data_IF_968722155622
#
_entry.id   IF_968722155622
#
_cell.length_a   1.000
_cell.length_b   1.000
_cell.length_c   1.000
_cell.angle_alpha   90.00
_cell.angle_beta   90.00
_cell.angle_gamma   90.00
#
_symmetry.space_group_name_H-M   'P 1'
#
loop_
_entity.id
_entity.type
_entity.pdbx_description
1 polymer ?
#
# COMPACT_ATOMS: atom_id res chain seq x y z
N UNK A 1 -28.54 50.09 -40.24
CA UNK A 1 -27.70 50.92 -39.38
C UNK A 1 -26.41 49.71 -38.91
N UNK A 2 -25.36 50.09 -39.85
CA UNK A 2 -24.46 51.15 -39.43
C UNK A 2 -23.56 50.68 -37.98
N UNK A 3 -22.56 50.62 -37.10
CA UNK A 3 -20.93 50.71 -38.05
C UNK A 3 -20.25 49.92 -36.73
N UNK A 4 -19.32 49.22 -37.75
CA UNK A 4 -17.98 49.52 -38.40
C UNK A 4 -17.07 49.67 -36.81
N UNK A 5 -16.17 49.30 -36.21
CA UNK A 5 -14.68 49.56 -36.34
C UNK A 5 -13.49 48.30 -36.07
N UNK A 6 -12.76 48.00 -36.12
CA UNK A 6 -11.54 48.84 -37.28
C UNK A 6 -10.44 47.61 -37.21
N UNK A 7 -9.91 47.42 -38.34
CA UNK A 7 -8.72 47.25 -38.46
C UNK A 7 -7.01 47.65 -38.17
N UNK A 8 -6.03 46.98 -37.65
CA UNK A 8 -5.00 47.19 -37.91
C UNK A 8 -3.75 46.26 -37.75
N UNK A 9 -2.57 46.24 -38.72
CA UNK A 9 -2.00 45.76 -39.05
C UNK A 9 -0.81 45.60 -39.02
N UNK A 10 -0.36 44.08 -39.51
CA UNK A 10 1.17 43.47 -39.35
C UNK A 10 2.79 44.60 -39.00
N UNK A 11 3.27 44.53 -38.44
CA UNK A 11 4.71 44.63 -38.67
C UNK A 11 5.58 43.20 -38.07
N UNK A 12 6.34 42.48 -39.16
CA UNK A 12 7.44 41.77 -38.34
C UNK A 12 8.58 42.48 -38.00
N UNK A 13 9.40 41.59 -37.17
CA UNK A 13 10.96 41.89 -36.71
C UNK A 13 11.79 40.83 -36.33
N UNK A 14 12.63 40.15 -36.83
CA UNK A 14 13.54 39.22 -36.50
C UNK A 14 14.18 39.99 -35.71
N UNK A 15 15.12 39.43 -34.34
CA UNK A 15 16.16 37.84 -34.67
C UNK A 15 16.73 38.04 -32.85
N UNK A 16 17.28 36.95 -32.15
CA UNK A 16 18.13 36.37 -31.48
C UNK A 16 18.63 36.47 -30.56
N UNK A 17 18.25 34.76 -30.14
CA UNK A 17 18.80 34.65 -28.51
C UNK A 17 17.52 34.02 -27.96
N UNK A 18 17.46 32.78 -27.00
CA UNK A 18 18.67 31.65 -26.61
C UNK A 18 18.01 30.25 -26.96
N UNK A 19 18.54 29.22 -27.73
CA UNK A 19 17.95 28.20 -27.65
C UNK A 19 17.95 27.53 -25.69
N UNK A 20 17.09 27.94 -24.88
CA UNK A 20 17.46 27.02 -24.07
C UNK A 20 16.93 25.40 -24.07
N UNK A 21 18.33 24.55 -24.55
CA UNK A 21 18.50 23.19 -24.08
C UNK A 21 17.48 22.65 -23.05
N UNK A 22 16.72 21.87 -22.84
CA UNK A 22 16.38 20.95 -21.71
C UNK A 22 17.11 19.52 -21.15
N UNK A 23 18.16 20.50 -20.30
CA UNK A 23 19.08 19.23 -19.23
C UNK A 23 19.28 19.87 -18.04
N UNK A 24 18.18 19.66 -17.39
CA UNK A 24 18.40 19.59 -15.76
C UNK A 24 17.54 17.89 -16.18
N UNK A 25 18.15 16.60 -15.93
CA UNK A 25 17.68 15.42 -14.99
C UNK A 25 17.28 15.79 -14.32
N UNK A 26 15.65 15.16 -14.09
CA UNK A 26 14.89 15.61 -12.67
C UNK A 26 16.01 14.95 -12.04
N UNK A 27 15.70 15.20 -10.58
CA UNK A 27 16.80 14.25 -9.24
C UNK A 27 15.72 12.97 -9.41
N UNK A 28 16.38 11.77 -9.58
CA UNK A 28 16.19 10.40 -9.37
C UNK A 28 15.94 10.08 -8.36
N UNK A 29 14.67 10.63 -7.42
CA UNK A 29 14.71 9.74 -6.13
C UNK A 29 13.49 8.62 -6.03
N UNK A 30 14.27 7.62 -6.85
CA UNK A 30 13.51 6.15 -6.73
C UNK A 30 14.33 5.74 -5.13
N UNK A 31 14.01 6.32 -4.28
CA UNK A 31 14.24 6.07 -2.93
C UNK A 31 12.54 4.89 -2.68
N UNK A 32 13.26 3.13 -2.91
CA UNK A 32 11.92 2.65 -2.77
C UNK A 32 10.99 2.95 -1.53
N UNK A 33 9.99 3.07 -1.24
CA UNK A 33 9.26 3.19 0.39
C UNK A 33 9.77 2.11 0.80
N UNK A 34 10.15 2.52 2.50
CA UNK A 34 10.81 1.62 3.50
C UNK A 34 9.58 1.39 4.39
N UNK A 35 9.52 0.84 5.41
CA UNK A 35 9.06 0.85 6.35
C UNK A 35 9.93 1.43 7.75
N UNK A 36 9.64 1.43 9.06
CA UNK A 36 10.42 1.77 9.82
C UNK A 36 10.90 0.92 10.68
N UNK A 37 11.95 0.31 11.04
CA UNK A 37 12.73 -0.67 11.26
C UNK A 37 12.19 -1.43 13.14
N UNK A 38 10.98 -0.57 13.54
CA UNK A 38 10.45 -0.66 15.22
C UNK A 38 8.82 -0.41 14.47
N UNK A 39 8.03 -0.64 15.56
CA UNK A 39 8.07 -1.67 16.11
C UNK A 39 8.45 -3.36 15.70
N UNK A 40 9.08 -4.13 15.92
CA UNK A 40 8.79 -5.38 15.19
C UNK A 40 7.55 -6.44 15.15
N UNK A 41 7.43 -7.57 14.85
CA UNK A 41 6.22 -8.38 14.55
C UNK A 41 6.00 -8.65 16.52
N UNK A 42 7.02 -9.03 16.53
CA UNK A 42 7.37 -9.59 18.29
C UNK A 42 6.71 -8.43 19.52
N UNK A 43 7.44 -7.38 18.88
CA UNK A 43 7.31 -6.07 20.05
C UNK A 43 5.75 -5.72 19.83
N UNK A 44 4.95 -5.53 18.45
CA UNK A 44 3.36 -5.98 18.04
C UNK A 44 2.47 -6.58 19.38
N UNK A 45 3.05 -7.40 19.01
CA UNK A 45 2.28 -9.12 19.57
C UNK A 45 2.82 -8.92 21.22
N UNK A 46 3.69 -8.19 21.61
CA UNK A 46 3.94 -8.14 23.13
C UNK A 46 2.94 -6.80 23.87
N UNK A 47 2.84 -6.12 23.66
CA UNK A 47 2.60 -4.54 23.54
C UNK A 47 0.50 -4.96 23.71
N UNK A 48 0.55 -5.92 22.78
CA UNK A 48 -0.88 -6.43 22.26
C UNK A 48 -0.99 -7.18 23.93
N UNK A 49 -0.39 -8.10 24.38
CA UNK A 49 -0.59 -8.86 24.90
C UNK A 49 -0.57 -8.69 26.76
N UNK A 50 -0.06 -7.64 26.42
CA UNK A 50 0.19 -6.36 27.41
C UNK A 50 -0.91 -5.77 27.79
N UNK A 51 -1.39 -5.40 26.63
CA UNK A 51 -2.83 -4.35 26.85
C UNK A 51 -3.72 -5.54 26.79
N UNK A 52 -4.29 -6.45 26.85
CA UNK A 52 -5.21 -7.57 26.72
C UNK A 52 -4.77 -8.37 27.92
N UNK A 53 -3.69 -8.35 28.88
CA UNK A 53 -3.87 -9.26 30.10
C UNK A 53 -4.03 -7.72 31.15
N UNK A 54 -3.55 -6.31 30.81
CA UNK A 54 -4.21 -5.67 31.67
C UNK A 54 -5.55 -5.00 31.92
N UNK A 55 -6.41 -5.82 30.64
CA UNK A 55 -7.63 -5.75 30.66
C UNK A 55 -8.62 -7.10 31.04
N UNK A 56 -7.72 -7.66 31.77
CA UNK A 56 -8.84 -9.57 31.30
C UNK A 56 -9.33 -9.97 30.32
N UNK A 57 -8.77 -9.60 29.20
CA UNK A 57 -10.08 -9.73 27.84
C UNK A 57 -9.48 -10.82 27.33
N UNK A 58 -8.14 -12.09 27.40
CA UNK A 58 -8.32 -13.47 27.32
C UNK A 58 -9.30 -14.04 27.01
N UNK A 59 -9.87 -13.60 27.87
CA UNK A 59 -11.59 -14.73 27.86
C UNK A 59 -12.40 -14.44 27.22
N UNK A 60 -11.78 -13.08 26.05
CA UNK A 60 -12.74 -12.76 24.75
C UNK A 60 -11.77 -13.53 23.58
N UNK A 61 -10.46 -13.51 23.94
CA UNK A 61 -9.45 -13.58 22.28
C UNK A 61 -9.38 -15.20 22.30
N UNK A 62 -10.82 -15.75 21.96
CA UNK A 62 -10.21 -17.33 21.82
C UNK A 62 -10.17 -17.02 20.13
N UNK A 63 -9.49 -18.24 19.16
CA UNK A 63 -9.13 -18.24 17.78
C UNK A 63 -10.40 -17.61 16.82
N UNK A 64 -11.59 -18.42 16.94
CA UNK A 64 -12.37 -18.04 16.25
C UNK A 64 -13.07 -16.90 16.44
N UNK A 65 -13.22 -16.17 17.80
CA UNK A 65 -13.40 -14.75 17.80
C UNK A 65 -12.62 -13.72 17.48
N UNK A 66 -11.12 -13.86 17.28
CA UNK A 66 -9.64 -12.93 16.61
C UNK A 66 -10.23 -12.89 15.44
N UNK A 67 -10.54 -14.06 14.65
CA UNK A 67 -10.90 -14.20 13.40
C UNK A 67 -11.78 -13.32 12.71
N UNK A 68 -12.59 -13.60 13.22
CA UNK A 68 -14.09 -12.56 13.11
C UNK A 68 -13.55 -11.40 13.22
N UNK A 69 -13.10 -10.56 14.53
CA UNK A 69 -12.55 -9.42 14.43
C UNK A 69 -12.03 -9.27 13.43
N UNK A 70 -10.95 -9.58 12.84
CA UNK A 70 -9.78 -9.79 11.82
C UNK A 70 -10.50 -9.41 10.51
N UNK A 71 -11.31 -10.05 10.21
CA UNK A 71 -12.68 -10.52 9.08
C UNK A 71 -13.26 -8.55 8.95
N UNK A 72 -13.44 -8.15 10.21
CA UNK A 72 -14.18 -6.81 10.15
C UNK A 72 -13.34 -5.66 10.11
N UNK A 73 -11.72 -5.96 9.98
CA UNK A 73 -11.15 -4.12 10.01
C UNK A 73 -10.53 -4.71 8.68
N UNK A 74 -10.81 -6.09 7.60
CA UNK A 74 -10.69 -6.29 6.89
C UNK A 74 -11.87 -5.72 5.72
N UNK A 75 -13.35 -5.31 6.38
CA UNK A 75 -14.14 -5.22 5.55
C UNK A 75 -13.82 -3.55 5.62
N UNK A 76 -13.42 -2.99 7.55
CA UNK A 76 -13.29 -1.19 7.20
C UNK A 76 -11.95 -0.93 5.92
N UNK A 77 -11.35 -1.69 5.99
CA UNK A 77 -10.33 -1.41 5.09
C UNK A 77 -11.02 -1.57 3.58
N UNK A 78 -11.93 -2.20 3.12
CA UNK A 78 -12.51 -2.67 1.96
C UNK A 78 -13.88 -0.87 1.84
N UNK A 79 -13.93 -0.69 3.19
CA UNK A 79 -14.85 0.49 3.01
C UNK A 79 -14.57 1.50 2.24
N UNK A 80 -12.86 2.02 2.70
CA UNK A 80 -12.47 2.78 2.07
C UNK A 80 -12.12 3.06 0.82
N UNK A 81 -11.96 1.83 -0.04
CA UNK A 81 -11.99 1.62 -1.38
C UNK A 81 -13.00 1.38 -1.84
N UNK A 82 -14.29 0.72 -1.32
CA UNK A 82 -15.23 0.11 -2.08
C UNK A 82 -16.18 1.64 -3.52
N UNK A 83 -15.88 3.04 -2.98
CA UNK A 83 -16.44 3.73 -4.46
C UNK A 83 -15.27 4.21 -4.85
N UNK A 84 -14.07 3.88 -4.88
CA UNK A 84 -12.75 5.02 -5.39
C UNK A 84 -12.88 3.93 -6.63
N UNK A 85 -12.12 4.57 -7.88
CA UNK A 85 -12.21 3.95 -8.97
C UNK A 85 -10.55 3.69 -8.91
N UNK A 86 -9.82 3.34 -10.35
CA UNK A 86 -8.84 3.28 -10.22
C UNK A 86 -8.28 3.84 -8.95
N UNK A 87 -6.92 3.15 -8.16
CA UNK A 87 -6.04 4.21 -7.02
C UNK A 87 -5.02 4.14 -7.22
N UNK A 88 -4.47 5.32 -7.75
CA UNK A 88 -2.88 5.62 -7.76
C UNK A 88 -2.10 4.95 -6.43
N UNK A 89 -1.13 4.52 -7.09
CA UNK A 89 0.17 4.31 -5.71
C UNK A 89 0.45 5.46 -5.33
N UNK A 90 0.64 5.42 -3.91
CA UNK A 90 0.77 6.49 -3.10
C UNK A 90 -0.32 7.63 -2.79
N UNK A 91 -1.30 7.33 -3.29
CA UNK A 91 -3.09 8.00 -2.65
C UNK A 91 -2.66 9.53 -2.93
N UNK A 92 -1.98 9.98 -4.27
CA UNK A 92 -1.70 11.40 -4.14
C UNK A 92 -3.40 12.02 -3.87
N UNK A 93 -4.11 11.60 -4.85
CA UNK A 93 -5.56 11.95 -4.30
C UNK A 93 -6.49 12.19 -3.01
N UNK A 94 -5.82 11.42 -2.25
CA UNK A 94 -6.32 11.11 -0.99
C UNK A 94 -6.19 12.44 0.17
N UNK A 95 -6.96 12.91 1.01
CA UNK A 95 -6.77 13.70 1.62
C UNK A 95 -5.76 12.73 3.19
N UNK A 96 -5.19 13.87 3.87
CA UNK A 96 -4.56 13.04 5.03
C UNK A 96 -5.52 12.15 6.02
N UNK A 97 -6.72 12.63 6.27
CA UNK A 97 -7.55 11.83 7.40
C UNK A 97 -7.83 10.48 6.63
N UNK A 98 -7.92 10.42 5.70
CA UNK A 98 -8.16 9.16 4.56
C UNK A 98 -6.85 8.30 4.39
N UNK A 99 -6.07 8.97 4.43
CA UNK A 99 -4.74 8.37 4.77
C UNK A 99 -4.80 7.65 6.00
N UNK A 100 -4.26 8.28 7.03
CA UNK A 100 -4.45 8.16 8.22
C UNK A 100 -5.23 7.11 8.88
N UNK A 101 -6.49 7.38 8.26
CA UNK A 101 -8.05 6.18 8.50
C UNK A 101 -7.47 4.71 7.59
N UNK A 102 -6.59 4.83 6.84
CA UNK A 102 -6.26 3.61 5.93
C UNK A 102 -5.24 3.37 6.91
N UNK A 103 -3.63 3.77 7.69
CA UNK A 103 -3.33 3.51 8.02
C UNK A 103 -3.66 2.84 9.65
N UNK A 104 -4.66 3.05 10.41
CA UNK A 104 -5.91 2.86 11.45
C UNK A 104 -5.98 1.35 10.92
N UNK A 105 -7.08 1.12 9.82
CA UNK A 105 -7.08 -0.22 9.80
C UNK A 105 -6.63 -1.51 8.94
N UNK A 106 -5.59 -0.67 8.35
CA UNK A 106 -4.17 -1.70 7.91
C UNK A 106 -3.45 -2.20 9.04
N UNK A 107 -3.70 -1.22 9.88
CA UNK A 107 -2.72 -1.68 11.69
C UNK A 107 -3.96 -2.82 12.49
N UNK A 108 -4.87 -2.08 12.64
CA UNK A 108 -6.12 -3.35 12.89
C UNK A 108 -6.04 -4.72 12.63
N UNK A 109 -6.09 -4.82 11.17
CA UNK A 109 -5.98 -5.96 10.42
C UNK A 109 -4.71 -6.48 11.02
N UNK A 110 -3.46 -5.78 11.20
CA UNK A 110 -1.93 -6.67 11.50
C UNK A 110 -2.05 -6.99 12.97
N UNK A 111 -3.01 -6.49 13.77
CA UNK A 111 -2.84 -6.46 15.57
C UNK A 111 -3.34 -7.74 15.62
N UNK A 112 -4.76 -7.72 14.74
CA UNK A 112 -5.64 -9.02 15.07
C UNK A 112 -4.81 -10.49 14.52
N UNK A 113 -4.28 -10.59 13.24
CA UNK A 113 -3.72 -11.39 12.68
C UNK A 113 -2.27 -11.74 13.67
N UNK A 114 -1.45 -11.06 14.49
CA UNK A 114 -0.60 -11.70 15.11
C UNK A 114 -0.94 -11.92 16.68
N UNK A 115 -2.02 -11.29 16.98
CA UNK A 115 -2.85 -12.30 18.43
C UNK A 115 -3.60 -13.53 17.77
N UNK A 116 -4.15 -13.89 16.83
CA UNK A 116 -4.67 -14.85 15.97
C UNK A 116 -3.18 -16.06 16.06
N UNK A 117 -2.35 -15.43 15.50
CA UNK A 117 -0.87 -16.20 15.36
C UNK A 117 -0.34 -16.65 17.00
N UNK A 118 -0.56 -16.09 17.85
CA UNK A 118 -0.09 -16.06 19.26
C UNK A 118 -0.96 -17.34 19.82
N UNK A 119 -2.34 -16.99 19.85
CA UNK A 119 -3.33 -17.96 20.50
C UNK A 119 -3.10 -19.36 19.66
N UNK A 120 -2.98 -19.19 18.66
CA UNK A 120 -3.08 -20.51 17.61
C UNK A 120 -1.40 -20.88 17.61
N UNK A 121 -0.56 -20.66 18.28
CA UNK A 121 1.04 -21.07 18.39
C UNK A 121 1.93 -21.10 17.50
N UNK A 122 1.52 -19.96 16.69
CA UNK A 122 2.05 -20.02 15.19
C UNK A 122 3.44 -18.80 15.55
N UNK A 123 4.54 -19.26 15.12
CA UNK A 123 5.64 -18.39 14.76
C UNK A 123 5.52 -17.78 13.92
N UNK A 124 4.69 -16.53 13.52
CA UNK A 124 4.64 -16.12 12.50
C UNK A 124 5.68 -15.78 11.91
N UNK A 125 6.59 -14.85 11.84
CA UNK A 125 7.81 -14.52 11.51
C UNK A 125 8.26 -15.63 10.06
N UNK A 126 8.68 -16.94 11.61
CA UNK A 126 9.25 -18.31 10.30
C UNK A 126 8.56 -18.73 9.56
N UNK A 127 7.48 -18.84 10.02
CA UNK A 127 5.73 -19.01 8.81
C UNK A 127 6.11 -18.04 7.47
N UNK A 128 6.72 -17.11 7.78
CA UNK A 128 6.78 -15.95 6.00
C UNK A 128 7.79 -16.31 5.68
N UNK A 129 9.13 -17.12 6.34
CA UNK A 129 9.99 -17.45 5.67
C UNK A 129 10.02 -18.25 4.80
N UNK A 130 9.17 -19.53 5.43
CA UNK A 130 8.90 -21.15 4.77
C UNK A 130 8.04 -20.84 3.72
N UNK A 131 6.93 -19.92 3.80
CA UNK A 131 5.88 -19.58 2.80
C UNK A 131 6.52 -18.69 1.73
N UNK A 132 7.82 -17.94 1.81
CA UNK A 132 8.42 -17.59 0.62
C UNK A 132 9.07 -17.65 0.21
N UNK A 133 9.97 -18.76 0.52
CA UNK A 133 10.56 -20.50 0.21
C UNK A 133 9.97 -20.71 -0.62
N UNK A 134 8.78 -21.42 -0.38
CA UNK A 134 7.79 -22.45 -1.49
C UNK A 134 7.22 -21.50 -2.39
N UNK A 135 6.98 -20.09 -2.21
CA UNK A 135 6.26 -19.34 -3.33
C UNK A 135 7.69 -18.91 -4.66
N UNK A 136 9.01 -19.08 -3.65
CA UNK A 136 9.74 -19.10 -4.99
C UNK A 136 9.80 -20.06 -5.97
N UNK A 137 9.65 -21.25 -5.18
CA UNK A 137 9.79 -22.52 -6.22
C UNK A 137 8.37 -22.77 -7.37
N UNK A 138 7.23 -22.36 -6.42
CA UNK A 138 6.13 -22.13 -7.61
C UNK A 138 6.11 -21.37 -8.47
N UNK A 139 6.60 -19.69 -8.23
CA UNK A 139 6.90 -18.84 -8.90
C UNK A 139 8.09 -18.54 -9.46
N UNK A 140 9.02 -19.36 -10.06
CA UNK A 140 9.90 -18.90 -10.80
C UNK A 140 10.59 -17.85 -11.46
N UNK A 141 11.12 -16.89 -10.95
CA UNK A 141 11.04 -15.75 -12.24
C UNK A 141 11.83 -15.58 -13.47
N UNK A 142 12.41 -16.53 -13.65
CA UNK A 142 12.46 -17.11 -15.48
C UNK A 142 10.97 -17.31 -15.79
N UNK A 143 10.36 -17.89 -15.71
CA UNK A 143 9.15 -18.38 -15.75
C UNK A 143 7.98 -17.51 -15.46
N UNK A 144 7.75 -15.87 -14.95
CA UNK A 144 7.04 -15.29 -14.87
C UNK A 144 7.39 -14.04 -14.52
N UNK A 145 8.12 -13.68 -14.77
CA UNK A 145 8.40 -11.70 -15.39
C UNK A 145 7.62 -11.22 -16.30
N UNK A 146 7.12 -10.61 -15.81
CA UNK A 146 6.07 -9.45 -16.00
C UNK A 146 4.99 -10.50 -16.48
N UNK A 147 4.57 -11.40 -15.97
CA UNK A 147 3.77 -12.14 -16.42
C UNK A 147 2.57 -12.76 -14.90
N UNK A 148 1.47 -12.18 -14.44
CA UNK A 148 0.68 -13.08 -13.61
C UNK A 148 -0.10 -14.23 -14.01
N UNK A 149 0.15 -15.05 -14.76
CA UNK A 149 0.10 -16.59 -15.09
C UNK A 149 -0.36 -17.46 -14.21
N UNK A 150 -0.92 -18.20 -13.54
CA UNK A 150 -0.81 -19.18 -12.26
C UNK A 150 -0.17 -19.62 -12.80
N UNK A 151 0.67 -20.24 -11.94
CA UNK A 151 1.74 -22.11 -12.05
C UNK A 151 1.17 -22.93 -12.89
N UNK A 152 -0.45 -23.08 -12.80
CA UNK A 152 -1.27 -23.71 -13.88
C UNK A 152 -0.91 -23.97 -15.07
N UNK A 153 -0.49 -22.66 -15.69
CA UNK A 153 -0.48 -22.11 -16.82
C UNK A 153 0.68 -22.35 -17.91
N UNK A 154 1.93 -22.51 -16.83
CA UNK A 154 3.20 -23.19 -17.61
C UNK A 154 2.84 -23.98 -18.14
N UNK A 155 3.39 -24.05 -19.74
CA UNK A 155 3.37 -25.10 -20.60
C UNK A 155 5.53 -25.21 -20.45
N UNK A 156 5.65 -26.39 -20.04
CA UNK A 156 7.21 -26.37 -20.57
C UNK A 156 7.61 -26.42 -21.93
#
# INVERSE_FOLDING_TARGET
MMATNGTATCKDVQTNGEVATPSSPLPNNSQRFTFSSEPTMEDIRRMQAEFTDERDWNKFHQPRNLLLAMVGEVGEVSELFQWKGEVAEGLPDWSDSEREHLAHELSDVLIYLLELAEKCRVDLPRAVLQKMALNKLKYPASKVHGSAKKYTEYTD
#
